data_IF_208068711929
#
_entry.id   IF_208068711929
#
_cell.length_a   1.000
_cell.length_b   1.000
_cell.length_c   1.000
_cell.angle_alpha   90.00
_cell.angle_beta   90.00
_cell.angle_gamma   90.00
#
_symmetry.space_group_name_H-M   'P 1'
#
loop_
_entity.id
_entity.type
_entity.pdbx_description
1 polymer ?
#
# COMPACT_ATOMS: atom_id res chain seq x y z
N UNK A 1 -17.66 -4.15 5.63
CA UNK A 1 -18.10 -2.14 5.36
C UNK A 1 -19.61 -1.73 5.04
N UNK A 2 -20.10 -0.54 5.74
CA UNK A 2 -21.34 -0.03 5.12
C UNK A 2 -21.43 0.36 3.79
N UNK A 3 -22.57 0.87 3.12
CA UNK A 3 -22.60 1.36 2.12
C UNK A 3 -21.83 2.69 1.72
N UNK A 4 -21.96 3.57 2.38
CA UNK A 4 -21.46 4.88 2.47
C UNK A 4 -19.61 4.63 2.20
N UNK A 5 -18.85 3.65 3.40
CA UNK A 5 -18.10 3.92 3.18
C UNK A 5 -17.30 2.99 2.27
N UNK A 6 -18.14 1.84 1.39
CA UNK A 6 -17.71 1.02 0.38
C UNK A 6 -17.60 2.28 -1.25
N UNK A 7 -18.18 3.11 -1.01
CA UNK A 7 -18.63 4.34 -1.75
C UNK A 7 -17.14 4.79 -2.00
N UNK A 8 -16.77 5.55 -0.39
CA UNK A 8 -15.50 6.12 -0.71
C UNK A 8 -14.40 5.15 -0.85
N UNK A 9 -14.59 3.86 -0.14
CA UNK A 9 -13.45 2.82 -0.54
C UNK A 9 -13.23 2.80 -2.12
N UNK A 10 -14.10 2.41 -3.00
CA UNK A 10 -14.02 2.70 -4.26
C UNK A 10 -13.83 3.53 -4.78
N UNK A 11 -13.57 5.18 -4.53
CA UNK A 11 -12.87 6.33 -5.04
C UNK A 11 -11.63 6.10 -4.63
N UNK A 12 -11.28 5.68 -3.24
CA UNK A 12 -10.32 6.16 -2.70
C UNK A 12 -8.75 4.70 -3.16
N UNK A 13 -9.47 3.65 -3.45
CA UNK A 13 -8.04 2.52 -3.77
C UNK A 13 -7.64 2.74 -5.10
N UNK A 14 -8.02 3.02 -6.12
CA UNK A 14 -7.56 3.50 -7.41
C UNK A 14 -6.40 4.95 -7.32
N UNK A 15 -6.93 6.07 -6.59
CA UNK A 15 -5.80 6.98 -5.70
C UNK A 15 -4.74 6.19 -5.26
N UNK A 16 -5.25 5.47 -3.87
CA UNK A 16 -3.66 4.82 -3.16
C UNK A 16 -2.62 3.84 -4.29
N UNK A 17 -3.50 3.13 -5.24
CA UNK A 17 -2.27 2.36 -6.01
C UNK A 17 -1.69 3.40 -7.16
N UNK A 18 -2.59 4.89 -7.41
CA UNK A 18 -1.73 5.84 -8.42
C UNK A 18 -0.04 6.35 -7.02
N UNK A 19 -0.68 6.09 -5.61
CA UNK A 19 0.14 6.61 -5.00
C UNK A 19 1.55 5.63 -4.69
N UNK A 20 1.02 4.53 -5.62
CA UNK A 20 2.39 3.56 -4.98
C UNK A 20 2.60 3.20 -5.96
N UNK A 21 2.69 3.37 -7.05
CA UNK A 21 3.09 3.66 -8.18
C UNK A 21 4.07 4.68 -8.40
N UNK A 22 3.97 6.06 -7.98
CA UNK A 22 4.56 7.31 -8.22
C UNK A 22 5.62 7.06 -7.01
N UNK A 23 5.47 6.17 -6.04
CA UNK A 23 6.46 6.04 -4.89
C UNK A 23 7.60 4.96 -5.42
N UNK A 24 7.09 3.61 -6.22
CA UNK A 24 8.04 2.86 -6.57
C UNK A 24 8.60 3.61 -8.06
N UNK A 25 7.96 4.04 -8.72
CA UNK A 25 8.80 4.92 -9.83
C UNK A 25 9.94 6.01 -9.66
N UNK A 26 9.21 6.86 -7.95
CA UNK A 26 11.02 7.66 -7.49
C UNK A 26 11.70 6.55 -7.20
N UNK A 27 11.61 5.64 -6.24
CA UNK A 27 12.72 4.86 -6.09
C UNK A 27 13.93 4.37 -7.35
N UNK A 28 13.19 3.96 -8.11
CA UNK A 28 13.36 3.82 -9.58
C UNK A 28 14.50 5.00 -10.11
N UNK A 29 13.48 5.97 -10.07
CA UNK A 29 14.34 7.20 -10.80
C UNK A 29 15.53 7.20 -10.11
N UNK A 30 15.69 7.39 -8.69
CA UNK A 30 16.81 7.92 -7.97
C UNK A 30 18.16 6.69 -8.58
N UNK A 31 17.31 5.16 -8.52
CA UNK A 31 18.65 4.51 -8.36
C UNK A 31 18.98 4.78 -9.94
N UNK A 32 18.38 5.31 -10.83
CA UNK A 32 18.98 5.24 -12.05
C UNK A 32 19.91 6.24 -12.23
N UNK A 33 19.71 7.68 -11.53
CA UNK A 33 20.37 8.55 -11.44
C UNK A 33 21.69 8.66 -10.41
N UNK A 34 21.66 7.45 -9.58
CA UNK A 34 23.00 7.71 -8.94
C UNK A 34 24.17 7.56 -9.51
N UNK A 35 25.06 8.48 -9.20
CA UNK A 35 26.38 8.58 -10.07
C UNK A 35 27.46 8.05 -9.56
N UNK A 36 27.16 7.15 -8.40
CA UNK A 36 27.97 6.11 -7.55
C UNK A 36 28.15 4.93 -8.16
N UNK A 37 26.83 4.13 -8.91
CA UNK A 37 26.85 3.22 -9.39
C UNK A 37 27.56 3.69 -10.89
N UNK A 38 28.20 2.16 -11.37
CA UNK A 38 28.39 2.34 -13.01
C UNK A 38 27.16 1.78 -13.50
N UNK A 39 26.85 2.02 -14.67
CA UNK A 39 25.57 2.11 -16.11
C UNK A 39 25.03 1.36 -16.03
N UNK A 40 25.80 -0.05 -15.93
CA UNK A 40 25.56 -1.46 -15.81
C UNK A 40 24.84 -1.59 -14.54
N UNK A 41 25.43 -1.66 -13.16
CA UNK A 41 24.83 -1.60 -11.92
C UNK A 41 23.68 -0.47 -11.68
N UNK A 42 23.14 0.38 -11.97
CA UNK A 42 21.96 1.16 -12.02
C UNK A 42 20.99 0.46 -12.26
N UNK A 43 21.29 -0.34 -14.23
CA UNK A 43 20.68 -1.24 -15.26
C UNK A 43 19.63 -2.47 -13.95
N UNK A 44 20.98 -3.00 -13.53
CA UNK A 44 20.82 -4.40 -12.80
C UNK A 44 19.77 -3.69 -11.67
N UNK A 45 19.83 -2.82 -10.75
CA UNK A 45 19.48 -2.49 -9.51
C UNK A 45 18.02 -1.87 -9.68
N UNK A 46 17.51 -1.04 -10.81
CA UNK A 46 16.41 -0.50 -11.04
C UNK A 46 15.69 -1.22 -11.39
N UNK A 47 16.08 -2.77 -11.81
CA UNK A 47 15.42 -3.83 -12.78
C UNK A 47 14.47 -4.25 -11.40
N UNK A 48 15.33 -5.00 -10.35
CA UNK A 48 14.96 -5.57 -8.88
C UNK A 48 14.82 -4.76 -8.37
N UNK A 49 13.94 -3.18 -8.11
CA UNK A 49 13.34 -2.57 -7.81
C UNK A 49 11.93 -2.64 -8.07
N UNK A 50 12.49 -2.15 -9.88
CA UNK A 50 10.34 -2.69 -10.82
C UNK A 50 10.23 -3.80 -10.20
N UNK A 51 10.77 -4.91 -10.16
CA UNK A 51 10.39 -6.12 -9.94
C UNK A 51 9.65 -6.37 -8.48
N UNK A 52 10.26 -6.06 -7.70
CA UNK A 52 9.90 -6.04 -5.80
C UNK A 52 8.64 -5.10 -6.10
N UNK A 53 8.50 -4.04 -6.95
CA UNK A 53 7.31 -3.06 -6.49
C UNK A 53 6.28 -3.48 -6.89
N UNK A 54 6.67 -4.54 -8.70
CA UNK A 54 5.29 -5.19 -8.78
C UNK A 54 4.85 -5.91 -7.76
N UNK A 55 5.97 -6.82 -7.41
CA UNK A 55 5.14 -7.77 -6.90
C UNK A 55 4.48 -7.47 -5.47
N UNK A 56 5.21 -6.11 -4.48
CA UNK A 56 4.01 -5.21 -3.57
C UNK A 56 3.31 -5.16 -4.05
N UNK A 57 2.58 -4.21 -4.91
CA UNK A 57 1.49 -3.89 -6.31
C UNK A 57 0.18 -4.84 -6.31
N UNK A 58 0.76 -5.82 -6.45
CA UNK A 58 0.33 -7.08 -6.86
C UNK A 58 -0.34 -7.69 -5.32
N UNK A 59 0.55 -7.86 -4.32
CA UNK A 59 0.07 -8.41 -2.81
C UNK A 59 -1.41 -7.17 -2.28
N UNK A 60 -0.95 -5.92 -2.72
CA UNK A 60 -1.68 -4.66 -2.04
C UNK A 60 -2.82 -4.55 -2.94
N UNK A 61 -3.34 -4.87 -3.79
CA UNK A 61 -4.32 -5.05 -4.91
C UNK A 61 -4.60 -5.84 -5.69
N UNK A 62 -3.44 -7.02 -5.88
CA UNK A 62 -4.19 -8.13 -7.07
C UNK A 62 -4.42 -9.21 -6.75
N UNK A 63 -3.71 -9.70 -5.21
CA UNK A 63 -4.66 -10.87 -4.93
C UNK A 63 -6.01 -11.06 -4.08
N UNK A 64 -6.20 -10.13 -3.94
CA UNK A 64 -7.54 -10.40 -2.93
C UNK A 64 -8.60 -9.91 -3.78
N UNK A 65 -10.40 -10.33 -3.72
CA UNK A 65 -11.20 -10.05 -5.05
C UNK A 65 -11.60 -8.49 -4.22
N UNK A 66 -11.82 -7.55 -5.42
CA UNK A 66 -12.24 -6.38 -5.12
C UNK A 66 -13.66 -6.48 -4.61
N UNK A 67 -14.15 -6.62 -3.92
CA UNK A 67 -15.36 -6.73 -3.10
C UNK A 67 -15.75 -5.90 -1.82
N UNK A 68 -16.69 -5.73 -1.39
CA UNK A 68 -17.40 -5.41 -0.16
C UNK A 68 -16.76 -5.88 1.08
N UNK A 69 -16.96 -7.18 0.97
CA UNK A 69 -17.03 -8.03 2.35
C UNK A 69 -15.34 -8.08 2.49
N UNK A 70 -14.62 -7.45 1.81
CA UNK A 70 -13.36 -7.87 1.90
C UNK A 70 -12.43 -6.33 1.79
N UNK A 71 -13.02 -4.85 1.65
CA UNK A 71 -12.86 -4.09 1.93
C UNK A 71 -12.65 -3.87 2.89
N UNK A 72 -13.36 -3.80 3.85
CA UNK A 72 -12.43 -3.32 5.38
C UNK A 72 -10.72 -3.81 5.59
N UNK A 73 -10.86 -4.85 5.40
CA UNK A 73 -9.47 -5.46 5.88
C UNK A 73 -7.70 -4.94 4.43
N UNK A 74 -8.66 -4.82 3.48
CA UNK A 74 -7.94 -3.81 2.03
C UNK A 74 -8.04 -2.53 2.77
N UNK A 75 -9.00 -1.70 2.86
CA UNK A 75 -9.01 -0.61 3.79
C UNK A 75 -7.14 -0.50 4.69
N UNK A 76 -7.41 -1.31 5.31
CA UNK A 76 -6.71 -1.80 6.82
C UNK A 76 -4.99 -1.74 6.11
N UNK A 77 -4.84 -2.92 5.25
CA UNK A 77 -3.77 -2.93 4.50
C UNK A 77 -3.29 -1.84 3.42
N UNK A 78 -4.01 -0.96 3.18
CA UNK A 78 -3.64 0.48 2.91
C UNK A 78 -2.96 1.07 3.76
N UNK A 79 -3.80 1.72 4.77
CA UNK A 79 -3.19 2.16 5.78
C UNK A 79 -2.17 1.86 6.44
N UNK A 80 -1.52 0.62 6.47
CA UNK A 80 -0.94 -0.14 6.96
C UNK A 80 1.07 0.31 5.92
N UNK A 81 0.22 0.52 4.70
CA UNK A 81 1.14 0.90 3.98
C UNK A 81 1.62 2.48 3.41
N UNK A 82 0.64 2.98 4.93
CA UNK A 82 0.79 4.97 4.39
C UNK A 82 -0.07 5.11 3.23
N UNK A 83 -0.76 4.27 2.67
CA UNK A 83 -1.36 4.77 1.21
C UNK A 83 -2.14 5.22 1.30
N UNK A 84 -3.15 5.59 2.26
CA UNK A 84 -4.22 6.82 2.97
C UNK A 84 -4.22 7.63 3.61
N UNK A 85 -4.02 8.80 3.69
CA UNK A 85 -3.68 10.04 4.59
C UNK A 85 -4.64 9.43 5.82
N UNK A 86 -4.09 10.54 6.56
CA UNK A 86 -5.30 10.30 7.89
C UNK A 86 -6.66 11.52 7.55
N UNK A 87 -6.77 12.56 6.66
CA UNK A 87 -7.98 13.13 6.30
C UNK A 87 -8.84 12.30 5.62
N UNK A 88 -7.84 11.46 4.51
CA UNK A 88 -8.68 10.30 3.76
C UNK A 88 -9.70 9.77 4.71
N UNK A 89 -9.00 9.49 5.79
CA UNK A 89 -9.58 8.26 6.39
C UNK A 89 -10.59 9.02 7.46
N UNK A 90 -10.26 10.35 7.47
CA UNK A 90 -11.63 10.84 8.39
C UNK A 90 -12.77 10.87 7.69
N UNK A 91 -13.23 10.54 6.23
CA UNK A 91 -14.28 10.90 5.83
C UNK A 91 -15.17 8.97 5.93
N UNK A 92 -14.12 7.91 6.55
CA UNK A 92 -15.33 7.01 6.94
C UNK A 92 -16.00 6.77 8.01
N UNK A 93 -16.74 6.34 8.39
CA UNK A 93 -17.44 6.01 9.46
C UNK A 93 -16.58 5.57 10.66
N UNK A 94 -16.71 6.23 11.22
CA UNK A 94 -16.41 5.73 13.02
C UNK A 94 -16.16 4.71 13.48
N UNK A 95 -17.42 3.37 12.97
CA UNK A 95 -17.07 2.05 13.27
C UNK A 95 -15.79 1.85 12.63
N UNK A 96 -15.76 2.07 11.46
CA UNK A 96 -14.19 1.75 10.43
C UNK A 96 -13.36 2.16 11.03
N UNK A 97 -13.14 3.53 11.56
CA UNK A 97 -12.19 4.38 11.77
C UNK A 97 -11.65 3.54 12.87
N UNK A 98 -12.21 3.54 14.39
CA UNK A 98 -12.07 2.95 15.46
C UNK A 98 -11.63 1.35 15.42
N UNK A 99 -11.87 0.43 14.29
CA UNK A 99 -11.37 -0.61 14.08
C UNK A 99 -10.15 -1.06 12.95
N UNK A 100 -9.59 0.34 12.47
CA UNK A 100 -9.03 0.36 11.37
C UNK A 100 -7.66 0.20 12.71
N UNK A 101 -7.99 1.72 13.72
CA UNK A 101 -6.86 2.23 14.72
C UNK A 101 -6.67 1.27 15.67
N UNK A 102 -7.78 0.33 16.15
CA UNK A 102 -7.69 -1.04 16.86
C UNK A 102 -6.60 -1.64 15.66
N UNK A 103 -6.72 -1.85 15.07
CA UNK A 103 -6.12 -2.85 14.21
C UNK A 103 -4.99 -2.60 13.96
N UNK A 104 -4.41 -1.49 13.70
CA UNK A 104 -3.03 -1.06 14.02
C UNK A 104 -2.17 -0.96 14.98
N UNK A 105 -2.95 -0.47 16.04
CA UNK A 105 -2.52 -0.35 17.50
C UNK A 105 -1.67 -2.26 17.69
N UNK A 106 -2.88 -2.72 17.55
CA UNK A 106 -2.58 -4.36 17.66
C UNK A 106 -1.56 -5.07 17.32
N UNK A 107 -1.30 -4.05 15.19
CA UNK A 107 0.14 -4.85 15.05
C UNK A 107 1.22 -4.42 15.88
N UNK A 108 1.24 -2.99 16.31
CA UNK A 108 2.71 -2.24 17.20
C UNK A 108 3.13 -3.12 18.01
N UNK A 109 1.27 -3.54 18.70
CA UNK A 109 2.09 -4.00 20.07
C UNK A 109 2.25 -5.63 19.70
N UNK A 110 1.88 -6.43 18.95
CA UNK A 110 2.29 -7.69 18.75
C UNK A 110 3.09 -8.63 18.32
N UNK A 111 4.08 -7.12 16.32
CA UNK A 111 5.18 -7.10 16.07
C UNK A 111 5.14 -8.75 15.22
N UNK A 112 3.79 -8.13 14.39
CA UNK A 112 3.56 -9.08 13.05
C UNK A 112 5.26 -9.10 12.35
N UNK A 113 6.15 -9.24 12.43
CA UNK A 113 6.70 -9.61 11.45
C UNK A 113 6.18 -9.65 10.03
N UNK A 114 6.63 -8.80 9.34
CA UNK A 114 6.04 -8.58 8.04
C UNK A 114 7.05 -10.31 7.38
N UNK A 115 5.47 -10.90 6.99
CA UNK A 115 5.85 -12.06 6.54
C UNK A 115 6.43 -12.06 4.99
N UNK A 116 7.85 -12.26 5.24
CA UNK A 116 9.06 -11.89 4.32
C UNK A 116 8.51 -13.38 3.01
N UNK A 117 7.53 -12.81 2.17
CA UNK A 117 6.93 -13.90 1.13
C UNK A 117 8.27 -14.55 0.39
N UNK A 118 8.19 -15.70 1.09
CA UNK A 118 9.33 -17.13 0.76
C UNK A 118 8.74 -16.79 -0.95
#
# INVERSE_FOLDING_TARGET
MNESDWKLYCVLRPVAHERMCVRIMADVEKTVLDKNLSPYERIEASEELLQAGQKELYWAFGVFRFSRHEARSHLLGLCARELVTAEELTGFSEETREWIKHCLADREAHGIEDLDAE
#
